data_IF_202478747877
#
_entry.id   IF_202478747877
#
_cell.length_a   1.000
_cell.length_b   1.000
_cell.length_c   1.000
_cell.angle_alpha   90.00
_cell.angle_beta   90.00
_cell.angle_gamma   90.00
#
_symmetry.space_group_name_H-M   'P 1'
#
loop_
_entity.id
_entity.type
_entity.pdbx_description
1 polymer ?
#
# COMPACT_ATOMS: atom_id res chain seq x y z
N UNK A 1 -22.48 -21.51 -12.27
CA UNK A 1 -22.88 -20.42 -10.82
C UNK A 1 -24.10 -19.30 -11.21
N UNK A 2 -24.57 -19.40 -10.40
CA UNK A 2 -26.25 -18.48 -10.92
C UNK A 2 -25.56 -17.06 -10.43
N UNK A 3 -25.49 -16.02 -11.19
CA UNK A 3 -25.33 -14.56 -10.94
C UNK A 3 -26.39 -14.11 -10.22
N UNK A 4 -27.20 -14.65 -9.97
CA UNK A 4 -28.27 -14.14 -9.10
C UNK A 4 -28.49 -14.58 -7.59
N UNK A 5 -28.30 -15.57 -7.76
CA UNK A 5 -27.62 -16.02 -6.50
C UNK A 5 -26.95 -15.46 -5.42
N UNK A 6 -25.62 -15.35 -6.53
CA UNK A 6 -24.75 -13.73 -5.92
C UNK A 6 -25.02 -12.89 -5.48
N UNK A 7 -25.69 -12.08 -6.14
CA UNK A 7 -26.68 -10.71 -6.23
C UNK A 7 -27.96 -11.09 -4.76
N UNK A 8 -28.44 -11.75 -4.99
CA UNK A 8 -29.30 -12.03 -3.40
C UNK A 8 -28.41 -12.24 -2.45
N UNK A 9 -27.25 -12.68 -2.33
CA UNK A 9 -26.72 -12.64 -1.11
C UNK A 9 -25.66 -11.21 -0.75
N UNK A 10 -24.99 -10.47 -1.76
CA UNK A 10 -25.05 -9.68 -1.52
C UNK A 10 -26.01 -8.13 -0.88
N UNK A 11 -27.07 -8.61 -1.66
CA UNK A 11 -28.47 -7.32 -1.54
C UNK A 11 -28.91 -8.02 0.48
N UNK A 12 -28.63 -9.21 0.43
CA UNK A 12 -28.89 -9.48 2.13
C UNK A 12 -27.47 -9.56 2.89
N UNK A 13 -26.50 -9.04 2.37
CA UNK A 13 -25.42 -8.25 2.96
C UNK A 13 -24.60 -9.27 3.94
N UNK A 14 -24.88 -10.49 3.32
CA UNK A 14 -24.08 -11.98 3.39
C UNK A 14 -22.71 -12.00 2.18
N UNK A 15 -22.19 -10.94 2.51
CA UNK A 15 -20.66 -10.82 1.66
C UNK A 15 -19.88 -11.66 1.66
N UNK A 16 -19.56 -12.68 3.13
CA UNK A 16 -18.46 -13.87 3.76
C UNK A 16 -18.88 -14.91 2.76
N UNK A 17 -20.32 -15.04 2.56
CA UNK A 17 -20.60 -16.43 1.82
C UNK A 17 -20.56 -16.10 0.26
N UNK A 18 -20.92 -14.68 -0.10
CA UNK A 18 -20.67 -14.27 -1.53
C UNK A 18 -18.85 -14.67 -1.83
N UNK A 19 -18.27 -13.97 -1.22
CA UNK A 19 -16.53 -14.14 -1.25
C UNK A 19 -16.41 -15.62 -1.33
N UNK A 20 -16.97 -16.54 -0.57
CA UNK A 20 -16.33 -17.94 -0.15
C UNK A 20 -17.18 -18.52 -2.09
N UNK A 21 -18.28 -18.48 -1.90
CA UNK A 21 -18.46 -18.85 -2.92
C UNK A 21 -18.09 -18.59 -4.17
N UNK A 22 -17.58 -16.89 -4.57
CA UNK A 22 -17.02 -16.86 -5.97
C UNK A 22 -15.40 -17.40 -5.62
N UNK A 23 -14.97 -17.03 -4.49
CA UNK A 23 -13.36 -17.66 -4.23
C UNK A 23 -13.52 -19.24 -4.92
N UNK A 24 -14.48 -20.15 -3.99
CA UNK A 24 -14.70 -21.52 -4.82
C UNK A 24 -14.81 -21.71 -6.63
N UNK A 25 -16.00 -20.80 -6.88
CA UNK A 25 -15.83 -20.80 -8.22
C UNK A 25 -14.57 -20.50 -9.16
N UNK A 26 -14.07 -19.66 -8.40
CA UNK A 26 -12.34 -18.83 -9.58
C UNK A 26 -11.62 -19.87 -9.11
N UNK A 27 -11.39 -21.02 -8.29
CA UNK A 27 -9.96 -22.00 -8.33
C UNK A 27 -10.26 -22.43 -9.40
N UNK A 28 -11.80 -22.68 -10.10
CA UNK A 28 -11.96 -23.36 -10.85
C UNK A 28 -11.35 -23.05 -12.61
N UNK A 29 -11.53 -21.89 -12.51
CA UNK A 29 -11.27 -21.22 -13.78
C UNK A 29 -10.61 -20.57 -14.25
N UNK A 30 -9.40 -20.80 -14.98
CA UNK A 30 -7.83 -20.08 -15.33
C UNK A 30 -8.38 -18.67 -15.18
N UNK A 31 -8.63 -17.94 -14.98
CA UNK A 31 -9.15 -16.19 -14.29
C UNK A 31 -7.78 -15.68 -12.88
N UNK A 32 -6.88 -16.02 -13.16
CA UNK A 32 -5.75 -15.89 -12.07
C UNK A 32 -5.97 -14.03 -11.60
N UNK A 33 -6.49 -13.60 -12.47
CA UNK A 33 -6.55 -12.11 -11.92
C UNK A 33 -7.60 -11.83 -10.98
N UNK A 34 -8.76 -12.65 -11.55
CA UNK A 34 -10.24 -12.87 -11.43
C UNK A 34 -10.17 -12.51 -9.51
N UNK A 35 -9.14 -14.07 -9.41
CA UNK A 35 -9.39 -14.59 -8.23
C UNK A 35 -8.58 -13.52 -7.04
N UNK A 36 -7.51 -13.22 -7.60
CA UNK A 36 -6.72 -12.04 -6.94
C UNK A 36 -7.08 -10.94 -6.80
N UNK A 37 -8.49 -10.42 -7.61
CA UNK A 37 -8.76 -9.25 -7.29
C UNK A 37 -10.04 -9.47 -6.28
N UNK A 38 -10.69 -10.44 -6.12
CA UNK A 38 -11.32 -10.86 -5.01
C UNK A 38 -11.14 -11.51 -3.57
N UNK A 39 -9.53 -12.07 -4.07
CA UNK A 39 -8.94 -12.62 -2.81
C UNK A 39 -8.12 -10.71 -1.91
N UNK A 40 -8.27 -9.90 -2.62
CA UNK A 40 -7.67 -8.73 -2.06
C UNK A 40 -9.27 -8.08 -1.75
N UNK A 41 -10.21 -7.90 -1.77
CA UNK A 41 -11.43 -7.64 -1.53
C UNK A 41 -12.17 -8.25 -0.13
N UNK A 42 -11.75 -9.68 -0.21
CA UNK A 42 -12.15 -10.56 0.77
C UNK A 42 -11.32 -9.70 2.29
N UNK A 43 -9.99 -10.19 1.95
CA UNK A 43 -9.34 -9.95 3.14
C UNK A 43 -9.10 -7.78 3.92
N UNK A 44 -9.93 -7.18 2.80
CA UNK A 44 -9.94 -6.10 3.19
C UNK A 44 -11.56 -6.26 4.17
N UNK A 45 -12.76 -6.87 3.54
CA UNK A 45 -13.49 -7.00 4.52
C UNK A 45 -13.01 -7.64 5.84
N UNK A 46 -12.42 -8.31 5.71
CA UNK A 46 -11.53 -8.83 7.31
C UNK A 46 -10.83 -8.59 8.12
N UNK A 47 -10.64 -7.27 7.60
CA UNK A 47 -9.64 -6.17 8.21
C UNK A 47 -10.66 -5.31 8.92
N UNK A 48 -11.69 -4.90 7.97
CA UNK A 48 -12.33 -3.99 8.40
C UNK A 48 -13.64 -4.59 9.53
N UNK A 49 -13.91 -6.34 9.43
CA UNK A 49 -14.63 -6.68 10.55
C UNK A 49 -13.48 -6.96 12.10
N UNK A 50 -12.48 -6.98 12.07
CA UNK A 50 -11.39 -6.73 12.87
C UNK A 50 -11.20 -5.79 13.29
N UNK A 51 -11.04 -4.51 12.88
CA UNK A 51 -10.81 -3.03 13.59
C UNK A 51 -12.18 -2.33 13.62
N UNK A 52 -13.28 -2.37 13.20
CA UNK A 52 -14.62 -2.71 14.04
C UNK A 52 -14.95 -3.28 15.00
N UNK A 53 -14.30 -4.53 15.52
CA UNK A 53 -14.55 -5.31 16.85
C UNK A 53 -13.64 -4.70 17.90
N UNK A 54 -12.12 -4.38 16.99
CA UNK A 54 -11.04 -3.70 18.11
C UNK A 54 -11.66 -1.92 18.21
N UNK A 55 -12.86 -1.49 17.96
CA UNK A 55 -13.18 -0.25 18.21
C UNK A 55 -12.26 1.43 17.72
N UNK A 56 -11.44 0.61 16.43
CA UNK A 56 -10.02 1.66 16.24
C UNK A 56 -11.14 2.29 14.64
N UNK A 57 -12.13 1.96 14.59
CA UNK A 57 -12.28 2.33 13.23
C UNK A 57 -13.90 2.83 13.51
N UNK A 58 -14.25 4.62 12.91
CA UNK A 58 -15.55 4.97 13.37
C UNK A 58 -16.70 4.59 12.54
N UNK A 59 -17.97 4.64 12.89
CA UNK A 59 -18.96 3.76 12.31
C UNK A 59 -19.21 4.18 10.69
N UNK A 60 -18.69 5.77 10.84
CA UNK A 60 -19.12 6.34 9.04
C UNK A 60 -18.00 5.60 8.55
N UNK A 61 -16.58 5.75 8.83
CA UNK A 61 -15.57 5.00 8.09
C UNK A 61 -16.00 3.64 7.57
N UNK A 62 -16.52 2.86 8.53
CA UNK A 62 -17.00 1.08 8.02
C UNK A 62 -17.73 1.25 7.02
N UNK A 63 -18.56 2.55 7.27
CA UNK A 63 -20.05 2.09 6.27
C UNK A 63 -19.55 2.63 4.65
N UNK A 64 -18.22 3.42 5.00
CA UNK A 64 -18.07 3.55 3.39
C UNK A 64 -16.75 2.88 2.76
N UNK A 65 -16.00 1.83 3.98
CA UNK A 65 -15.47 0.93 3.31
C UNK A 65 -16.10 -0.14 2.83
N UNK A 66 -17.47 -0.62 3.75
CA UNK A 66 -18.08 -1.62 3.11
C UNK A 66 -18.88 -1.21 1.91
N UNK A 67 -19.84 -0.06 1.81
CA UNK A 67 -19.94 -0.18 0.31
C UNK A 67 -18.95 0.17 -0.80
N UNK A 68 -17.66 0.49 -0.69
CA UNK A 68 -16.49 0.28 -1.43
C UNK A 68 -16.57 -0.97 -1.73
N UNK A 69 -16.49 -2.11 -0.94
CA UNK A 69 -16.43 -3.29 -0.88
C UNK A 69 -17.42 -3.80 -1.62
N UNK A 70 -18.44 -3.40 -1.69
CA UNK A 70 -19.98 -3.89 -2.05
C UNK A 70 -20.07 -3.69 -3.26
N UNK A 71 -19.55 -2.52 -3.88
CA UNK A 71 -19.22 -1.65 -5.32
C UNK A 71 -18.34 -3.06 -6.09
N UNK A 72 -17.22 -3.07 -5.54
CA UNK A 72 -16.08 -3.77 -6.24
C UNK A 72 -16.87 -5.27 -6.42
N UNK A 73 -17.46 -5.81 -5.37
CA UNK A 73 -17.69 -7.43 -5.53
C UNK A 73 -18.96 -6.85 -6.43
N UNK A 74 -20.02 -6.57 -6.67
CA UNK A 74 -20.92 -6.23 -7.89
C UNK A 74 -20.65 -6.13 -9.03
N UNK A 75 -19.48 -5.48 -9.27
CA UNK A 75 -18.64 -5.14 -10.49
C UNK A 75 -18.33 -6.78 -10.39
N UNK A 76 -17.41 -7.52 -9.82
CA UNK A 76 -16.97 -8.24 -10.22
C UNK A 76 -17.97 -9.45 -10.86
N UNK A 77 -19.11 -9.64 -10.03
CA UNK A 77 -20.22 -10.40 -10.64
C UNK A 77 -20.64 -10.17 -11.68
N UNK A 78 -20.91 -8.92 -12.58
CA UNK A 78 -21.50 -8.58 -13.34
C UNK A 78 -20.31 -9.03 -14.68
N UNK A 79 -19.27 -8.76 -14.27
CA UNK A 79 -17.97 -9.26 -15.31
C UNK A 79 -18.27 -10.84 -15.14
N UNK A 80 -18.54 -11.51 -14.64
CA UNK A 80 -18.37 -13.20 -14.10
C UNK A 80 -18.95 -13.87 -15.87
N UNK A 81 -17.96 -14.52 -16.55
CA UNK A 81 -17.96 -15.18 -17.78
C UNK A 81 -19.42 -15.84 -17.80
N UNK A 82 -20.51 -15.03 -18.36
CA UNK A 82 -21.40 -15.93 -18.69
C UNK A 82 -21.03 -17.48 -19.18
N UNK A 83 -21.22 -18.14 -18.41
CA UNK A 83 -21.59 -20.30 -18.95
C UNK A 83 -22.26 -19.70 -20.29
N UNK A 84 -22.11 -19.43 -21.45
CA UNK A 84 -23.01 -19.95 -22.90
C UNK A 84 -22.67 -21.47 -22.25
N UNK A 85 -24.13 -21.95 -21.96
CA UNK A 85 -24.64 -22.78 -21.88
C UNK A 85 -24.48 -23.70 -23.46
N UNK A 86 -23.41 -24.36 -24.04
CA UNK A 86 -23.44 -25.10 -24.95
C UNK A 86 -24.71 -25.94 -25.11
N UNK A 87 -25.69 -25.36 -25.64
CA UNK A 87 -26.68 -26.19 -26.06
C UNK A 87 -26.26 -26.35 -27.30
N UNK A 88 -25.59 -27.86 -27.13
CA UNK A 88 -25.29 -28.18 -28.91
C UNK A 88 -26.58 -29.48 -28.57
N UNK A 89 -27.46 -28.63 -29.13
CA UNK A 89 -28.77 -29.30 -29.25
C UNK A 89 -28.95 -28.87 -30.88
N UNK A 90 -28.63 -29.05 -31.98
CA UNK A 90 -28.86 -28.68 -33.02
C UNK A 90 -28.23 -28.16 -34.39
N UNK A 91 -27.68 -28.80 -34.97
CA UNK A 91 -26.65 -28.49 -35.95
C UNK A 91 -27.09 -27.14 -37.03
N UNK A 92 -26.31 -26.39 -37.18
CA UNK A 92 -25.70 -25.86 -38.28
C UNK A 92 -24.81 -24.62 -37.79
N UNK A 93 -23.60 -24.73 -38.51
CA UNK A 93 -22.17 -23.94 -38.32
C UNK A 93 -22.78 -22.52 -38.91
N UNK A 94 -22.68 -21.18 -37.50
CA UNK A 94 -22.57 -19.88 -38.05
C UNK A 94 -21.48 -19.51 -38.41
N UNK A 95 -21.69 -18.24 -39.50
CA UNK A 95 -20.41 -17.33 -39.80
C UNK A 95 -19.55 -16.89 -38.87
N UNK A 96 -18.02 -16.89 -38.94
CA UNK A 96 -17.42 -16.59 -37.84
C UNK A 96 -17.44 -15.29 -38.27
N UNK A 97 -17.64 -14.41 -36.82
CA UNK A 97 -17.80 -12.66 -36.83
C UNK A 97 -16.20 -12.16 -36.82
N UNK A 98 -15.93 -10.98 -37.49
CA UNK A 98 -14.81 -10.52 -37.82
C UNK A 98 -14.15 -9.93 -36.39
N UNK A 99 -12.87 -10.34 -36.05
CA UNK A 99 -12.41 -9.86 -35.12
C UNK A 99 -11.79 -8.53 -34.94
N UNK A 100 -12.51 -7.78 -33.92
CA UNK A 100 -12.50 -6.42 -33.68
C UNK A 100 -11.82 -6.41 -32.35
N UNK A 101 -11.04 -5.93 -31.93
CA UNK A 101 -10.03 -5.49 -31.16
C UNK A 101 -10.10 -5.31 -30.30
N UNK A 102 -10.96 -5.74 -28.56
CA UNK A 102 -11.51 -5.16 -27.65
C UNK A 102 -10.44 -4.34 -26.77
N UNK A 103 -9.11 -4.74 -26.85
CA UNK A 103 -8.39 -4.77 -26.07
C UNK A 103 -7.62 -3.23 -25.85
N UNK A 104 -8.01 -2.28 -26.73
CA UNK A 104 -7.76 -0.80 -27.08
C UNK A 104 -8.87 -0.07 -25.86
N UNK A 105 -9.78 -0.67 -25.07
CA UNK A 105 -10.50 0.20 -23.77
C UNK A 105 -9.62 0.37 -22.33
N UNK A 106 -8.77 -0.88 -22.31
CA UNK A 106 -8.01 -0.36 -21.03
C UNK A 106 -7.07 0.16 -20.99
N UNK A 107 -6.56 0.83 -22.37
CA UNK A 107 -5.53 1.33 -21.75
C UNK A 107 -5.98 2.96 -21.53
N UNK A 108 -7.03 3.47 -21.57
CA UNK A 108 -7.97 5.07 -21.62
C UNK A 108 -7.86 4.89 -20.21
N UNK A 109 -8.74 4.13 -19.49
CA UNK A 109 -9.39 4.32 -18.18
C UNK A 109 -8.26 4.05 -16.97
N UNK A 110 -6.78 3.17 -17.09
CA UNK A 110 -5.41 3.12 -16.26
C UNK A 110 -5.37 4.74 -16.49
N UNK A 111 -5.22 6.13 -17.24
CA UNK A 111 -4.65 6.84 -17.42
C UNK A 111 -5.51 7.94 -16.43
N UNK A 112 -6.91 8.48 -16.44
CA UNK A 112 -7.40 8.77 -15.99
C UNK A 112 -7.59 8.82 -13.98
N UNK A 113 -7.12 7.54 -13.67
CA UNK A 113 -6.48 7.03 -12.22
C UNK A 113 -5.86 8.37 -11.81
N UNK A 114 -4.86 8.12 -12.51
CA UNK A 114 -3.44 8.57 -12.57
C UNK A 114 -3.14 10.08 -12.46
N UNK A 115 -3.74 10.76 -13.27
CA UNK A 115 -3.84 12.02 -13.60
C UNK A 115 -4.56 12.81 -12.20
N UNK A 116 -5.54 12.46 -11.47
CA UNK A 116 -6.01 12.55 -10.69
C UNK A 116 -5.47 12.70 -9.02
N UNK A 117 -4.42 11.82 -8.84
CA UNK A 117 -3.74 12.12 -7.71
C UNK A 117 -2.26 12.94 -7.62
N UNK A 118 -1.97 13.04 -9.18
CA UNK A 118 -1.14 14.56 -8.79
C UNK A 118 -1.77 15.59 -8.51
N UNK A 119 -2.52 16.00 -9.11
CA UNK A 119 -3.09 17.25 -9.13
C UNK A 119 -3.50 17.71 -7.87
N UNK A 120 -3.69 17.17 -6.78
CA UNK A 120 -4.49 17.19 -5.60
C UNK A 120 -3.50 17.33 -4.14
N UNK A 121 -1.86 17.28 -4.63
CA UNK A 121 -0.84 17.73 -3.19
C UNK A 121 0.02 19.12 -3.68
N UNK A 122 -0.35 19.63 -4.32
CA UNK A 122 0.43 20.53 -4.81
C UNK A 122 0.07 21.87 -4.51
N UNK A 123 -1.36 21.73 -3.60
CA UNK A 123 -1.71 23.37 -2.95
C UNK A 123 -1.57 22.92 -1.18
N UNK A 124 -0.60 23.11 -0.37
CA UNK A 124 -0.16 23.79 0.57
C UNK A 124 1.08 24.19 0.57
N UNK A 125 1.46 25.04 -0.08
CA UNK A 125 3.10 25.48 1.03
C UNK A 125 2.82 27.39 1.65
N UNK A 126 2.62 27.42 2.06
CA UNK A 126 3.20 28.91 2.50
C UNK A 126 4.06 29.55 2.10
N UNK A 127 4.08 30.68 1.68
CA UNK A 127 5.43 31.36 0.89
C UNK A 127 5.73 32.11 2.32
N UNK A 128 7.00 31.61 2.39
CA UNK A 128 7.64 32.74 3.63
C UNK A 128 8.73 33.75 2.85
N UNK A 129 7.66 34.52 2.51
CA UNK A 129 7.90 35.71 2.23
C UNK A 129 9.21 36.57 3.06
N UNK A 130 10.97 36.07 2.71
CA UNK A 130 11.62 36.66 3.41
C UNK A 130 12.36 38.25 2.85
N UNK A 131 11.34 39.35 3.81
CA UNK A 131 11.77 40.37 2.81
C UNK A 131 13.88 40.94 2.75
N UNK A 132 13.42 41.60 1.86
CA UNK A 132 15.20 41.99 1.16
C UNK A 132 15.46 42.85 2.14
N UNK A 133 16.84 42.70 3.01
CA UNK A 133 17.10 43.90 3.61
C UNK A 133 18.99 44.02 3.09
N UNK A 134 19.30 45.08 2.73
CA UNK A 134 20.34 45.75 2.02
C UNK A 134 21.80 45.15 2.62
N UNK A 135 22.88 44.96 2.50
CA UNK A 135 24.14 44.77 3.56
C UNK A 135 24.53 45.77 4.14
N UNK A 136 24.69 46.04 5.32
CA UNK A 136 25.27 47.13 6.22
C UNK A 136 26.38 46.45 7.26
N UNK A 137 27.16 46.68 6.83
CA UNK A 137 28.58 46.02 7.62
C UNK A 137 28.41 46.37 9.01
N UNK A 138 28.19 45.92 10.60
CA UNK A 138 28.73 46.33 11.16
C UNK A 138 29.16 44.90 11.72
N UNK A 139 30.31 44.93 12.91
CA UNK A 139 31.00 43.84 13.56
C UNK A 139 29.69 43.40 14.87
N UNK A 140 30.86 42.73 15.68
CA UNK A 140 30.48 42.33 16.76
C UNK A 140 28.93 41.29 17.24
N UNK A 141 29.47 40.05 17.52
CA UNK A 141 28.92 38.83 18.91
C UNK A 141 28.48 37.79 18.05
N UNK A 142 29.73 37.09 17.59
CA UNK A 142 29.02 35.61 17.26
C UNK A 142 28.26 34.70 18.27
N UNK A 143 26.17 34.50 18.28
CA UNK A 143 25.84 33.70 18.82
C UNK A 143 26.13 32.23 18.83
N UNK A 144 26.88 31.58 20.19
CA UNK A 144 27.17 30.35 20.45
C UNK A 144 26.01 29.50 19.26
N UNK A 145 26.94 28.78 18.63
CA UNK A 145 26.40 27.77 17.59
C UNK A 145 26.10 26.54 18.75
N UNK A 146 25.00 26.59 19.06
CA UNK A 146 24.23 25.06 19.69
C UNK A 146 24.90 23.94 18.58
N UNK A 147 25.79 22.99 18.89
CA UNK A 147 26.67 22.06 18.43
C UNK A 147 25.39 21.12 18.72
N UNK A 148 24.56 20.84 17.48
CA UNK A 148 23.90 19.07 17.64
C UNK A 148 25.20 18.45 17.65
N UNK A 149 25.76 17.52 18.73
CA UNK A 149 26.10 16.53 18.46
C UNK A 149 25.72 15.15 17.99
N UNK A 150 25.63 15.29 16.49
CA UNK A 150 24.99 13.73 16.07
C UNK A 150 25.94 12.10 16.46
N UNK A 151 25.55 11.63 17.06
CA UNK A 151 26.38 10.16 17.61
C UNK A 151 25.65 9.24 16.70
N UNK A 152 27.05 8.56 15.81
CA UNK A 152 26.49 7.78 15.02
C UNK A 152 26.33 6.25 15.81
N UNK A 153 25.34 5.42 15.38
CA UNK A 153 25.13 4.06 16.26
C UNK A 153 26.21 3.01 15.63
N UNK A 154 26.35 2.13 16.35
CA UNK A 154 27.19 0.62 15.74
C UNK A 154 26.43 -0.02 16.14
N UNK A 155 25.94 -1.41 15.09
CA UNK A 155 25.30 -1.62 14.63
C UNK A 155 26.34 -3.74 14.60
N UNK A 156 25.84 -5.06 15.26
CA UNK A 156 26.26 -5.80 14.48
C UNK A 156 26.74 -6.13 13.50
N UNK A 157 27.36 -6.63 12.30
CA UNK A 157 27.87 -6.84 10.96
C UNK A 157 26.52 -7.67 11.01
N UNK A 158 25.95 -7.82 9.38
CA UNK A 158 25.38 -8.45 8.97
C UNK A 158 23.70 -9.09 9.63
N UNK A 159 23.14 -7.88 9.95
CA UNK A 159 21.20 -7.72 10.46
C UNK A 159 20.90 -7.78 9.12
N UNK A 160 20.84 -8.88 8.23
CA UNK A 160 20.08 -8.89 6.88
C UNK A 160 18.59 -9.72 7.52
N UNK A 161 17.72 -9.05 7.27
CA UNK A 161 15.83 -9.90 7.39
C UNK A 161 15.55 -10.21 6.00
N UNK A 162 15.61 -11.77 6.03
CA UNK A 162 14.32 -11.87 4.91
C UNK A 162 13.24 -12.15 5.05
N UNK A 163 12.11 -12.05 4.37
CA UNK A 163 11.11 -12.24 4.32
C UNK A 163 10.65 -13.02 3.12
N UNK A 164 9.96 -14.25 3.08
CA UNK A 164 9.68 -15.15 1.66
C UNK A 164 8.29 -15.41 2.33
N UNK A 165 7.33 -14.70 1.29
CA UNK A 165 5.76 -14.71 1.43
C UNK A 165 4.77 -15.58 0.84
N UNK A 166 4.09 -16.61 1.16
CA UNK A 166 3.60 -17.55 0.61
C UNK A 166 3.08 -17.36 -0.90
N UNK A 167 3.17 -15.65 -1.38
CA UNK A 167 2.94 -15.58 -2.76
C UNK A 167 4.13 -15.81 -3.60
N UNK A 168 5.35 -16.11 -2.93
CA UNK A 168 6.53 -16.18 -3.32
C UNK A 168 7.32 -14.82 -3.75
N UNK A 169 6.86 -13.96 -3.05
CA UNK A 169 7.56 -12.67 -3.36
C UNK A 169 8.98 -13.30 -2.26
N UNK A 170 9.52 -12.04 -2.08
CA UNK A 170 10.97 -12.48 -1.95
C UNK A 170 11.77 -10.62 -1.59
N UNK A 171 12.09 -10.16 -0.28
CA UNK A 171 12.02 -9.08 0.22
C UNK A 171 13.39 -9.49 1.19
N UNK A 172 14.64 -8.47 1.21
CA UNK A 172 15.40 -8.09 2.01
C UNK A 172 15.34 -6.72 2.43
N UNK A 173 15.63 -6.39 4.19
CA UNK A 173 16.01 -5.47 4.96
C UNK A 173 17.12 -5.80 5.44
N UNK A 174 18.14 -4.70 5.16
CA UNK A 174 19.11 -4.36 5.94
C UNK A 174 19.91 -3.49 6.62
N UNK A 175 20.35 -2.98 7.83
CA UNK A 175 20.53 -1.62 8.51
C UNK A 175 21.99 -1.52 8.04
N UNK A 176 21.99 0.13 7.36
CA UNK A 176 23.49 -0.07 6.59
C UNK A 176 24.10 0.69 7.95
N UNK A 177 23.46 1.64 8.69
CA UNK A 177 23.74 2.69 9.77
C UNK A 177 22.71 2.88 10.48
N UNK A 178 23.08 3.93 11.71
CA UNK A 178 22.30 4.57 12.33
C UNK A 178 23.02 5.51 12.96
N UNK A 179 21.97 6.89 13.48
CA UNK A 179 22.63 8.32 14.17
C UNK A 179 21.10 8.57 15.00
N UNK A 180 22.12 9.38 15.77
CA UNK A 180 20.96 9.97 17.40
C UNK A 180 21.49 11.32 17.14
N UNK A 181 20.59 12.24 17.38
CA UNK A 181 20.77 13.45 16.79
C UNK A 181 19.78 13.99 18.30
N UNK A 182 20.71 15.02 19.01
CA UNK A 182 19.41 15.89 20.31
C UNK A 182 18.87 16.76 19.57
N UNK A 183 16.92 16.49 19.99
CA UNK A 183 16.20 17.60 19.62
C UNK A 183 16.13 18.31 20.62
N UNK A 184 17.26 18.43 21.81
CA UNK A 184 17.06 19.44 22.53
C UNK A 184 16.05 18.92 24.04
N UNK A 185 16.45 19.33 25.14
CA UNK A 185 16.17 18.80 26.22
C UNK A 185 16.50 17.26 26.11
N UNK A 186 15.61 16.11 26.74
CA UNK A 186 15.51 14.89 26.52
C UNK A 186 15.16 14.29 25.25
N UNK A 187 14.49 14.69 24.32
CA UNK A 187 14.03 13.95 23.09
C UNK A 187 15.35 14.38 22.63
N UNK A 188 15.48 13.60 21.52
CA UNK A 188 16.72 12.56 20.65
C UNK A 188 15.89 11.75 19.38
N UNK A 189 16.30 12.25 18.16
CA UNK A 189 16.23 11.54 16.60
C UNK A 189 16.72 10.39 16.83
N UNK A 190 16.39 9.64 16.44
CA UNK A 190 17.16 8.11 16.11
C UNK A 190 17.28 8.11 14.36
N UNK A 191 17.91 7.57 13.65
CA UNK A 191 17.72 7.63 11.99
C UNK A 191 18.29 6.18 11.64
N UNK A 192 18.19 5.75 10.89
CA UNK A 192 18.33 4.33 10.38
C UNK A 192 18.73 4.27 9.13
N UNK A 193 19.67 4.18 8.50
CA UNK A 193 19.52 3.89 6.96
C UNK A 193 19.45 2.81 6.48
N UNK A 194 18.25 2.26 5.60
CA UNK A 194 18.19 0.87 5.51
C UNK A 194 18.34 0.46 4.37
N UNK A 195 18.86 -0.66 3.52
CA UNK A 195 18.47 -1.10 2.36
C UNK A 195 17.07 -2.13 2.13
N UNK A 196 16.56 -1.69 0.89
CA UNK A 196 15.48 -2.35 0.86
C UNK A 196 15.78 -3.34 -0.73
N UNK A 197 15.84 -4.74 -0.19
CA UNK A 197 15.97 -5.04 -1.52
C UNK A 197 14.81 -6.04 -1.67
N UNK A 198 14.41 -5.81 -3.33
CA UNK A 198 13.48 -6.86 -3.85
C UNK A 198 14.19 -8.16 -4.56
N UNK A 199 14.14 -9.47 -3.78
CA UNK A 199 14.36 -10.21 -4.80
C UNK A 199 13.82 -10.98 -5.99
N UNK A 200 12.47 -11.34 -5.75
CA UNK A 200 11.71 -11.86 -6.10
C UNK A 200 10.12 -11.37 -5.71
N UNK A 201 9.33 -11.20 -7.38
CA UNK A 201 7.93 -10.56 -6.94
C UNK A 201 7.93 -9.38 -8.01
N UNK A 202 6.43 -8.79 -8.03
CA UNK A 202 6.50 -7.23 -8.83
C UNK A 202 6.21 -5.95 -7.87
N UNK A 203 7.66 -6.01 -7.40
CA UNK A 203 8.17 -4.54 -6.93
C UNK A 203 7.23 -4.56 -5.57
N UNK A 204 8.43 -3.84 -5.00
CA UNK A 204 7.50 -3.84 -3.20
C UNK A 204 7.92 -2.70 -2.50
N UNK A 205 6.58 -2.65 -1.59
CA UNK A 205 6.12 -1.05 -0.94
C UNK A 205 7.83 -0.81 0.58
N UNK A 206 8.22 -0.09 0.16
CA UNK A 206 9.43 0.45 1.21
C UNK A 206 8.92 1.52 1.62
N UNK A 207 8.26 1.12 2.79
CA UNK A 207 7.61 2.73 3.19
C UNK A 207 8.12 2.53 4.93
N UNK A 208 8.09 3.33 5.24
CA UNK A 208 8.25 4.14 6.95
C UNK A 208 7.07 3.07 7.70
N UNK A 209 5.99 2.81 7.45
CA UNK A 209 4.73 2.23 7.71
C UNK A 209 5.33 0.62 8.89
N UNK A 210 6.62 0.22 7.45
CA UNK A 210 6.70 -0.70 7.45
C UNK A 210 7.76 -1.42 8.81
N UNK A 211 8.38 -0.21 9.53
CA UNK A 211 9.04 -0.38 10.75
C UNK A 211 8.52 0.39 11.78
N UNK A 212 9.10 -0.42 12.58
CA UNK A 212 8.49 0.13 14.16
C UNK A 212 10.00 0.07 15.04
N UNK A 213 10.10 0.83 16.48
CA UNK A 213 11.51 1.38 16.88
C UNK A 213 10.93 0.35 18.46
N UNK A 214 11.32 -0.79 19.11
CA UNK A 214 11.11 -1.49 19.86
C UNK A 214 11.82 -0.73 20.96
N UNK A 215 11.29 -0.11 22.39
CA UNK A 215 13.01 0.54 23.01
C UNK A 215 12.65 -0.82 24.20
N UNK A 216 13.11 -1.44 24.85
CA UNK A 216 13.52 -2.24 26.01
C UNK A 216 12.83 -1.82 27.26
N UNK A 217 13.30 -1.08 27.10
CA UNK A 217 12.31 -0.35 28.80
C UNK A 217 11.20 0.23 28.48
N UNK A 218 10.74 0.36 27.95
CA UNK A 218 9.51 0.88 27.66
C UNK A 218 8.15 -0.14 27.20
N UNK A 219 8.50 -1.12 25.95
CA UNK A 219 7.46 -2.13 25.84
C UNK A 219 6.89 -1.49 24.44
N UNK A 220 7.17 -0.13 24.26
CA UNK A 220 6.28 0.52 23.52
C UNK A 220 6.87 0.54 22.39
N UNK A 221 5.90 0.37 20.93
CA UNK A 221 6.33 0.52 19.61
C UNK A 221 6.17 1.71 18.90
N UNK A 222 7.57 2.10 18.51
CA UNK A 222 7.66 3.72 18.32
C UNK A 222 7.14 3.87 16.76
N UNK A 223 6.46 4.64 15.99
CA UNK A 223 6.12 5.27 14.68
C UNK A 223 7.25 6.00 14.23
N UNK A 224 7.49 5.67 13.16
CA UNK A 224 8.37 6.50 12.34
C UNK A 224 8.24 7.54 11.43
N UNK A 225 8.79 8.53 11.47
CA UNK A 225 8.55 10.45 11.18
C UNK A 225 9.52 10.58 9.94
N UNK A 226 9.84 9.96 9.60
CA UNK A 226 10.83 10.33 8.52
C UNK A 226 9.80 10.49 6.83
N UNK A 227 8.58 9.74 6.78
CA UNK A 227 8.13 9.84 5.26
C UNK A 227 8.40 9.30 3.85
N UNK A 228 9.26 8.38 4.47
CA UNK A 228 9.43 7.23 3.51
C UNK A 228 8.57 6.67 2.56
N UNK A 229 8.40 6.77 1.22
CA UNK A 229 7.63 6.01 0.64
C UNK A 229 7.78 5.73 -1.22
N UNK A 230 8.70 4.71 -1.17
CA UNK A 230 9.33 4.25 -2.10
C UNK A 230 8.45 2.82 -2.57
N UNK A 231 9.11 2.46 -4.20
CA UNK A 231 9.18 1.49 -4.22
C UNK A 231 10.02 0.60 -4.91
N UNK A 232 10.95 -0.10 -4.36
CA UNK A 232 11.61 -1.40 -4.68
C UNK A 232 11.21 -2.38 -5.83
N UNK A 233 12.40 -1.73 -7.05
CA UNK A 233 11.60 -2.66 -8.03
C UNK A 233 11.92 -4.45 -7.85
N UNK A 234 11.38 -5.43 -8.76
CA UNK A 234 12.17 -7.00 -8.76
C UNK A 234 13.56 -6.97 -9.19
N UNK A 235 14.38 -7.88 -8.40
CA UNK A 235 15.61 -7.73 -8.40
C UNK A 235 16.80 -6.26 -8.36
N UNK A 236 15.87 -5.17 -7.23
CA UNK A 236 16.91 -4.24 -7.26
C UNK A 236 16.51 -3.86 -5.98
N UNK A 237 17.53 -2.81 -5.25
CA UNK A 237 17.55 -2.14 -3.84
C UNK A 237 17.48 -0.88 -4.08
N UNK A 238 16.86 -0.31 -3.44
CA UNK A 238 16.89 1.35 -2.80
C UNK A 238 17.54 1.60 -1.17
N UNK A 239 18.14 2.49 -0.47
CA UNK A 239 18.69 2.85 0.43
C UNK A 239 17.31 4.02 0.96
N UNK A 240 16.73 4.10 1.87
CA UNK A 240 16.15 4.56 2.47
C UNK A 240 16.02 5.38 4.38
N UNK A 241 15.98 6.45 4.39
CA UNK A 241 16.37 6.37 5.59
C UNK A 241 14.48 6.33 7.04
N UNK A 242 14.95 5.90 7.71
CA UNK A 242 13.85 5.81 8.72
C UNK A 242 14.30 6.37 10.03
N UNK A 243 13.16 7.47 10.46
CA UNK A 243 13.83 8.26 11.65
C UNK A 243 12.52 7.86 12.80
N UNK A 244 13.02 8.09 13.86
CA UNK A 244 12.06 7.71 15.06
C UNK A 244 12.29 9.09 16.19
N UNK A 245 11.31 9.64 16.94
CA UNK A 245 11.60 10.29 18.06
C UNK A 245 11.07 9.49 19.08
N UNK A 246 12.43 10.05 19.90
CA UNK A 246 12.45 9.04 21.36
C UNK A 246 13.15 10.01 22.39
#
# INVERSE_FOLDING_TARGET
MDKQYLKELVGNGDLEQAFQSLLSYGKGQKAKEWHNALWIQYNRLKELEQNSLKGTLSVEEADRIKNRILSALLSLIDDLPVQEEEAAASGMPPPLPAGKARWAKWVLIGAAVLAGLIAGYSKLKPAVTRPAAEPTASEASIPEEASSSSQALRFPQGSEVTFIFSTGIEISYRILSGEMESLGGDARQVSFTIRCSGRKGNGVNFWDDTFRLELDEAGALLEPSSGLNEVVENNSYKDGTVSFVV
#
